data_IF_074762214952
#
_entry.id   IF_074762214952
#
_cell.length_a   1.000
_cell.length_b   1.000
_cell.length_c   1.000
_cell.angle_alpha   90.00
_cell.angle_beta   90.00
_cell.angle_gamma   90.00
#
_symmetry.space_group_name_H-M   'P 1'
#
loop_
_entity.id
_entity.type
_entity.pdbx_description
1 polymer ?
#
# COMPACT_ATOMS: atom_id res chain seq x y z
N UNK A 1 -14.73 9.67 -12.48
CA UNK A 1 -14.30 8.27 -13.23
C UNK A 1 -14.26 7.81 -11.99
N UNK A 2 -14.95 6.19 -11.65
CA UNK A 2 -14.83 5.26 -10.83
C UNK A 2 -13.48 4.41 -11.10
N UNK A 3 -12.86 4.28 -11.64
CA UNK A 3 -11.50 3.48 -12.26
C UNK A 3 -10.16 3.48 -11.69
N UNK A 4 -9.82 2.39 -10.80
CA UNK A 4 -8.74 2.94 -10.11
C UNK A 4 -8.55 2.02 -8.78
N UNK A 5 -7.52 1.79 -8.19
CA UNK A 5 -6.91 1.07 -6.84
C UNK A 5 -8.40 2.23 -6.28
N UNK A 6 -8.63 1.40 -5.02
CA UNK A 6 -9.47 2.55 -3.75
C UNK A 6 -8.72 1.82 -2.44
N UNK A 7 -8.51 2.69 -1.25
CA UNK A 7 -8.15 2.15 -0.41
C UNK A 7 -9.58 2.58 0.73
N UNK A 8 -9.98 0.90 1.01
CA UNK A 8 -11.08 0.65 1.88
C UNK A 8 -10.57 0.51 3.23
N UNK A 9 -11.80 0.57 4.01
CA UNK A 9 -11.72 0.17 5.76
C UNK A 9 -11.12 -1.39 5.45
N UNK A 10 -10.19 -1.91 6.76
CA UNK A 10 -9.72 -3.18 6.44
C UNK A 10 -10.81 -4.18 6.63
N UNK A 11 -12.13 -4.09 6.97
CA UNK A 11 -13.15 -4.80 6.97
C UNK A 11 -13.73 -4.62 5.27
N UNK A 12 -13.89 -3.86 5.42
CA UNK A 12 -14.26 -3.81 3.96
C UNK A 12 -13.51 -4.32 2.49
N UNK A 13 -12.93 -4.84 2.86
CA UNK A 13 -11.35 -5.79 2.08
C UNK A 13 -11.77 -7.30 1.76
N UNK A 14 -12.15 -7.36 0.64
CA UNK A 14 -12.30 -8.75 0.47
C UNK A 14 -10.50 -9.23 -0.32
N UNK A 15 -10.22 -10.92 0.32
CA UNK A 15 -8.71 -11.07 0.56
C UNK A 15 -8.88 -11.90 -0.99
N UNK A 16 -10.47 -12.35 -1.36
CA UNK A 16 -10.06 -13.05 -2.40
C UNK A 16 -9.06 -14.48 -2.24
N UNK A 17 -8.04 -14.19 -3.07
CA UNK A 17 -7.44 -16.00 -2.89
C UNK A 17 -5.97 -15.52 -2.16
N UNK A 18 -5.96 -14.46 -1.62
CA UNK A 18 -4.66 -14.12 -0.90
C UNK A 18 -4.13 -14.78 0.10
N UNK A 19 -3.32 -15.39 0.04
CA UNK A 19 -2.60 -16.43 1.40
C UNK A 19 -1.71 -16.15 2.61
N UNK A 20 -1.80 -14.42 2.07
CA UNK A 20 -0.58 -13.90 3.36
C UNK A 20 -0.57 -12.39 3.13
N UNK A 21 -0.72 -11.41 4.25
CA UNK A 21 -1.10 -10.45 4.32
C UNK A 21 0.69 -9.64 5.16
N UNK A 22 0.59 -8.56 3.82
CA UNK A 22 1.73 -7.55 4.28
C UNK A 22 1.58 -6.22 4.99
N UNK A 23 2.82 -5.77 5.83
CA UNK A 23 2.23 -4.35 6.80
C UNK A 23 3.07 -4.98 8.04
N UNK A 24 2.69 -3.35 8.69
CA UNK A 24 2.88 -3.63 10.13
C UNK A 24 2.53 -4.37 11.51
N UNK A 25 2.62 -5.05 11.91
CA UNK A 25 2.26 -5.68 13.07
C UNK A 25 0.28 -5.70 13.33
N UNK A 26 0.35 -4.08 13.55
CA UNK A 26 -0.84 -3.65 13.85
C UNK A 26 -2.30 -3.97 12.53
N UNK A 27 -1.80 -3.52 11.42
CA UNK A 27 -2.60 -3.75 10.50
C UNK A 27 -2.67 -4.67 9.83
N UNK A 28 -1.78 -5.80 10.26
CA UNK A 28 -1.99 -7.21 9.37
C UNK A 28 -2.76 -7.98 10.64
N UNK A 29 -2.74 -7.81 11.66
CA UNK A 29 -3.81 -8.14 13.02
C UNK A 29 -5.27 -8.07 12.68
N UNK A 30 -5.67 -7.36 11.56
CA UNK A 30 -7.08 -7.02 10.73
C UNK A 30 -7.27 -7.88 9.85
N UNK A 31 -6.33 -9.13 9.52
CA UNK A 31 -7.05 -10.16 8.53
C UNK A 31 -6.48 -10.81 9.05
N UNK A 32 -7.08 -12.64 8.87
CA UNK A 32 -7.36 -13.64 9.40
C UNK A 32 -6.27 -14.03 8.25
N UNK A 33 -4.87 -13.49 8.14
CA UNK A 33 -4.03 -14.03 6.93
C UNK A 33 -2.71 -14.06 7.70
N UNK A 34 -1.70 -15.36 7.32
CA UNK A 34 -0.42 -15.25 7.53
C UNK A 34 0.46 -13.98 7.61
N UNK A 35 0.94 -13.52 8.53
CA UNK A 35 1.63 -11.76 8.30
C UNK A 35 2.88 -12.49 7.20
N UNK A 36 3.19 -11.80 6.05
CA UNK A 36 4.65 -12.08 5.41
C UNK A 36 5.17 -10.57 5.34
N UNK A 37 6.47 -10.46 5.69
CA UNK A 37 7.45 -9.98 5.85
C UNK A 37 8.00 -9.01 4.33
N UNK A 38 8.63 -8.51 4.12
CA UNK A 38 9.30 -7.16 5.40
C UNK A 38 7.93 -6.37 5.50
N UNK A 39 8.09 -5.71 6.29
CA UNK A 39 6.96 -4.57 7.45
C UNK A 39 7.41 -3.08 6.52
N UNK A 40 8.31 -3.04 5.39
CA UNK A 40 8.58 -2.19 4.68
C UNK A 40 9.66 -2.17 3.76
N UNK A 41 9.88 -1.99 2.34
CA UNK A 41 11.06 -1.88 1.79
C UNK A 41 11.95 -2.14 2.11
N UNK A 42 12.89 -2.41 1.80
CA UNK A 42 14.57 -2.48 2.15
C UNK A 42 15.30 -1.36 0.87
N UNK A 43 16.43 -0.27 1.36
CA UNK A 43 16.71 0.16 0.26
C UNK A 43 17.34 -0.91 -0.58
N UNK A 44 18.15 -2.09 -0.15
CA UNK A 44 18.42 -3.03 -1.22
C UNK A 44 17.33 -3.52 -1.81
N UNK A 45 16.48 -3.64 -1.60
CA UNK A 45 15.37 -4.54 -2.56
C UNK A 45 14.61 -3.39 -3.52
N UNK A 46 14.53 -2.34 -2.99
CA UNK A 46 14.52 -0.99 -3.88
C UNK A 46 15.61 -1.04 -4.98
N UNK A 47 16.73 -0.73 -4.95
CA UNK A 47 17.73 -0.78 -5.55
C UNK A 47 17.62 -1.77 -6.94
N UNK A 48 17.35 -3.40 -6.46
CA UNK A 48 16.80 -4.54 -6.86
C UNK A 48 15.85 -5.00 -7.75
N UNK A 49 14.62 -3.66 -7.30
CA UNK A 49 13.64 -3.87 -7.86
C UNK A 49 13.78 -2.84 -9.70
N UNK A 50 14.78 -2.21 -9.84
CA UNK A 50 15.24 -1.21 -10.82
C UNK A 50 15.40 -2.31 -12.00
N UNK A 51 15.13 -2.49 -13.23
CA UNK A 51 15.04 -3.71 -14.41
C UNK A 51 16.29 -2.77 -15.13
N UNK A 52 16.46 -1.77 -15.43
CA UNK A 52 17.41 -1.23 -16.10
C UNK A 52 17.95 0.62 -15.23
N UNK A 53 18.96 0.52 -15.23
CA UNK A 53 19.98 1.88 -14.57
C UNK A 53 20.65 2.78 -15.75
N UNK A 54 20.65 2.16 -17.67
CA UNK A 54 21.21 2.56 -18.16
C UNK A 54 19.88 4.14 -18.88
N UNK A 55 19.20 4.20 -18.61
CA UNK A 55 18.03 5.09 -18.87
C UNK A 55 17.51 6.24 -17.63
N UNK A 56 17.50 7.10 -18.41
CA UNK A 56 17.29 8.24 -17.45
C UNK A 56 15.53 7.90 -16.94
N UNK A 57 15.21 8.39 -15.19
CA UNK A 57 13.91 8.09 -14.79
C UNK A 57 12.83 9.16 -15.19
N UNK A 58 11.66 8.67 -15.61
CA UNK A 58 10.83 9.80 -15.48
C UNK A 58 10.70 10.66 -14.12
N UNK A 59 10.11 11.66 -14.50
CA UNK A 59 9.66 12.64 -13.52
C UNK A 59 9.38 12.11 -12.46
N UNK A 60 9.67 11.78 -11.32
CA UNK A 60 8.89 11.73 -9.68
C UNK A 60 7.10 12.13 -9.85
N UNK A 61 6.20 11.60 -9.79
CA UNK A 61 5.03 11.53 -10.21
C UNK A 61 4.62 10.91 -8.33
N UNK A 62 3.63 11.71 -7.41
CA UNK A 62 3.23 10.59 -6.68
C UNK A 62 2.05 10.50 -6.89
N UNK A 63 2.35 8.92 -6.22
CA UNK A 63 1.29 8.03 -6.44
C UNK A 63 -0.16 8.27 -5.63
N UNK A 64 -1.07 9.06 -5.22
CA UNK A 64 -2.01 9.35 -4.46
C UNK A 64 -3.14 8.55 -5.34
N UNK A 65 -3.14 7.23 -3.91
CA UNK A 65 -4.29 6.55 -4.07
C UNK A 65 -5.66 7.30 -2.98
N UNK A 66 -6.58 6.55 -4.16
CA UNK A 66 -7.82 7.27 -3.66
C UNK A 66 -8.66 6.54 -2.29
N UNK A 67 -8.93 7.72 -1.58
CA UNK A 67 -9.79 7.57 -0.31
C UNK A 67 -10.99 8.01 -0.47
N UNK A 68 -11.70 7.15 -0.66
CA UNK A 68 -13.39 7.64 -0.99
C UNK A 68 -14.09 7.83 0.40
N UNK A 69 -13.35 7.07 1.13
CA UNK A 69 -13.88 6.92 2.96
C UNK A 69 -13.28 8.19 3.63
N UNK A 70 -11.92 9.15 3.31
CA UNK A 70 -11.37 9.85 4.10
C UNK A 70 -12.54 10.77 4.66
N UNK A 71 -11.98 10.64 6.06
CA UNK A 71 -13.00 11.62 7.03
C UNK A 71 -12.12 12.67 6.79
N UNK A 72 -12.46 14.32 6.53
CA UNK A 72 -11.54 15.46 7.21
C UNK A 72 -11.41 15.28 8.64
N UNK A 73 -9.93 15.54 9.00
CA UNK A 73 -9.35 15.73 9.74
C UNK A 73 -10.44 17.17 10.96
N UNK A 74 -11.16 16.99 11.96
CA UNK A 74 -11.51 17.94 12.86
C UNK A 74 -10.61 19.42 12.60
N UNK A 75 -10.47 20.09 12.48
CA UNK A 75 -9.69 21.75 13.11
C UNK A 75 -9.49 21.46 14.11
N UNK A 76 -8.47 21.61 15.02
CA UNK A 76 -7.66 21.57 16.03
C UNK A 76 -8.01 22.60 16.53
N UNK A 77 -9.32 23.19 17.42
CA UNK A 77 -8.83 24.74 17.71
C UNK A 77 -8.14 25.02 18.82
#
# INVERSE_FOLDING_TARGET
RIEGPAVNAPADVDPGGAQTVAGSPEHAALFDLPRRGPINPTPAGLVAAVPDWSQPPPPLVALYLRRPDAKPMAARG
#
